data_IF_702912645803
#
_entry.id   IF_702912645803
#
_cell.length_a   1.000
_cell.length_b   1.000
_cell.length_c   1.000
_cell.angle_alpha   90.00
_cell.angle_beta   90.00
_cell.angle_gamma   90.00
#
_symmetry.space_group_name_H-M   'P 1'
#
loop_
_entity.id
_entity.type
_entity.pdbx_description
1 polymer ?
#
# COMPACT_ATOMS: atom_id res chain seq x y z
N UNK A 1 -11.60 15.10 -21.41
CA UNK A 1 -11.93 14.44 -22.12
C UNK A 1 -10.63 13.85 -22.93
N UNK A 2 -9.19 14.66 -23.12
CA UNK A 2 -7.80 14.08 -23.03
C UNK A 2 -7.27 13.09 -22.01
N UNK A 3 -7.27 13.20 -20.76
CA UNK A 3 -7.59 12.13 -19.51
C UNK A 3 -8.03 11.13 -20.02
N UNK A 4 -9.11 10.76 -20.66
CA UNK A 4 -9.89 9.93 -20.97
C UNK A 4 -9.23 8.98 -22.13
N UNK A 5 -8.81 9.56 -22.67
CA UNK A 5 -7.77 8.90 -23.84
C UNK A 5 -6.53 7.95 -23.45
N UNK A 6 -6.05 8.78 -22.30
CA UNK A 6 -4.80 8.32 -21.56
C UNK A 6 -4.95 7.25 -21.04
N UNK A 7 -5.67 6.67 -20.40
CA UNK A 7 -6.24 5.83 -19.57
C UNK A 7 -6.72 5.20 -20.20
N UNK A 8 -7.49 5.36 -20.89
CA UNK A 8 -8.75 4.46 -22.50
C UNK A 8 -7.71 3.82 -23.59
N UNK A 9 -6.04 4.29 -23.72
CA UNK A 9 -5.78 3.79 -24.66
C UNK A 9 -5.66 1.72 -24.04
N UNK A 10 -7.14 1.35 -24.22
CA UNK A 10 -7.00 -0.35 -24.05
C UNK A 10 -5.56 -0.29 -23.74
N UNK A 11 -5.33 -1.15 -22.52
CA UNK A 11 -4.04 -1.29 -22.65
C UNK A 11 -4.05 -2.61 -23.42
N UNK A 12 -3.41 -2.71 -24.05
CA UNK A 12 -3.24 -4.05 -25.47
C UNK A 12 -2.28 -4.97 -24.55
N UNK A 13 -2.05 -5.19 -23.17
CA UNK A 13 -1.31 -5.99 -22.18
C UNK A 13 -3.06 -6.31 -21.87
N UNK A 14 -3.88 -6.10 -22.57
CA UNK A 14 -5.47 -7.09 -21.93
C UNK A 14 -5.43 -8.45 -22.94
N UNK A 15 -5.47 -9.60 -21.80
CA UNK A 15 -6.31 -10.29 -22.20
C UNK A 15 -5.82 -11.86 -22.79
N UNK A 16 -4.91 -11.84 -23.90
CA UNK A 16 -4.54 -12.82 -24.53
C UNK A 16 -3.88 -14.00 -24.29
N UNK A 17 -3.21 -13.40 -22.99
CA UNK A 17 -2.14 -14.46 -22.56
C UNK A 17 -2.52 -15.07 -20.96
N UNK A 18 -3.72 -14.29 -20.28
CA UNK A 18 -3.83 -14.84 -18.82
C UNK A 18 -4.87 -16.02 -18.42
N UNK A 19 -3.89 -17.03 -18.39
CA UNK A 19 -4.21 -18.04 -17.65
C UNK A 19 -4.95 -18.35 -16.28
N UNK A 20 -5.84 -17.25 -16.26
CA UNK A 20 -6.43 -17.01 -14.58
C UNK A 20 -7.10 -15.48 -14.85
N UNK A 21 -8.96 -16.15 -14.90
CA UNK A 21 -9.64 -15.01 -14.75
C UNK A 21 -9.20 -13.97 -14.21
N UNK A 22 -9.39 -12.79 -13.93
CA UNK A 22 -8.88 -11.76 -12.75
C UNK A 22 -9.95 -11.64 -11.84
N UNK A 23 -10.24 -11.62 -10.13
CA UNK A 23 -11.67 -12.01 -9.85
C UNK A 23 -11.45 -10.81 -8.88
N UNK A 24 -10.17 -10.39 -8.54
CA UNK A 24 -10.10 -9.46 -7.37
C UNK A 24 -10.22 -7.66 -7.73
N UNK A 25 -11.01 -7.43 -7.35
CA UNK A 25 -11.15 -5.75 -7.51
C UNK A 25 -10.41 -4.81 -7.21
N UNK A 26 -9.78 -5.16 -5.68
CA UNK A 26 -9.09 -4.43 -4.62
C UNK A 26 -8.19 -5.06 -4.13
N UNK A 27 -7.46 -4.55 -3.72
CA UNK A 27 -6.15 -5.52 -2.84
C UNK A 27 -6.41 -4.41 -1.82
N UNK A 28 -6.24 -4.84 -0.53
CA UNK A 28 -5.60 -4.49 1.08
C UNK A 28 -4.22 -5.06 1.14
N UNK A 29 -2.88 -4.15 1.29
CA UNK A 29 -1.90 -4.68 1.61
C UNK A 29 -1.39 -3.99 3.12
N UNK A 30 -1.54 -5.04 4.56
CA UNK A 30 -1.40 -4.82 5.42
C UNK A 30 0.11 -5.09 5.66
N UNK A 31 0.61 -4.01 5.70
CA UNK A 31 2.20 -4.05 6.49
C UNK A 31 2.57 -3.86 7.55
N UNK A 32 2.93 -4.74 8.51
CA UNK A 32 3.11 -4.36 9.78
C UNK A 32 4.74 -4.30 9.82
N UNK A 33 4.77 -2.99 10.02
CA UNK A 33 6.09 -2.54 10.32
C UNK A 33 6.59 -2.88 11.65
N UNK A 34 7.81 -3.59 11.85
CA UNK A 34 7.69 -4.13 12.92
C UNK A 34 8.38 -5.37 13.33
N UNK A 35 7.21 -6.42 11.99
CA UNK A 35 7.62 -7.69 11.95
C UNK A 35 6.59 -8.47 13.34
N UNK A 36 6.23 -9.35 12.56
CA UNK A 36 5.81 -10.31 13.76
C UNK A 36 6.57 -11.08 13.67
N UNK A 37 7.26 -11.93 14.66
CA UNK A 37 8.01 -13.37 14.33
C UNK A 37 7.37 -14.42 13.73
N UNK A 38 8.12 -14.62 12.61
CA UNK A 38 7.72 -15.87 11.73
C UNK A 38 7.43 -16.98 11.89
N UNK A 39 8.46 -17.56 12.86
CA UNK A 39 8.55 -18.51 13.69
C UNK A 39 7.61 -18.77 15.25
N UNK A 40 6.77 -17.43 15.48
CA UNK A 40 6.26 -17.59 16.63
C UNK A 40 4.54 -17.57 15.97
N UNK A 41 4.34 -17.80 14.06
CA UNK A 41 3.17 -17.31 13.76
C UNK A 41 2.99 -18.43 12.50
N UNK A 42 3.26 -18.11 12.00
CA UNK A 42 3.01 -19.26 10.31
C UNK A 42 4.14 -20.45 9.96
N UNK A 43 5.06 -20.02 10.77
CA UNK A 43 6.72 -20.90 10.16
C UNK A 43 7.22 -21.64 11.49
N UNK A 44 6.74 -22.84 12.00
CA UNK A 44 7.06 -23.64 13.29
C UNK A 44 8.27 -24.01 12.87
N UNK A 45 9.55 -23.80 14.06
CA UNK A 45 10.75 -24.79 13.45
C UNK A 45 10.79 -25.65 14.79
N UNK A 46 10.32 -26.74 14.79
CA UNK A 46 10.57 -27.36 15.65
C UNK A 46 12.29 -28.01 15.90
N UNK A 47 13.12 -27.84 15.09
CA UNK A 47 14.18 -28.41 15.16
C UNK A 47 14.99 -27.28 15.95
N UNK A 48 14.28 -26.06 16.56
CA UNK A 48 14.68 -25.33 17.38
C UNK A 48 15.03 -25.78 18.82
N UNK A 49 13.80 -26.83 18.82
CA UNK A 49 13.79 -27.50 20.11
C UNK A 49 15.38 -27.88 20.82
N UNK A 50 15.80 -28.70 19.55
CA UNK A 50 16.80 -29.62 19.41
C UNK A 50 18.05 -28.62 20.05
N UNK A 51 17.85 -27.57 19.81
CA UNK A 51 19.02 -26.31 19.37
C UNK A 51 18.89 -25.32 20.52
N UNK A 52 18.11 -25.68 21.08
CA UNK A 52 17.87 -24.45 22.22
C UNK A 52 18.83 -24.15 23.37
N UNK A 53 19.37 -22.90 23.22
CA UNK A 53 20.32 -22.22 24.18
C UNK A 53 21.90 -22.75 23.54
N UNK A 54 21.73 -23.51 21.99
CA UNK A 54 23.06 -23.40 21.60
C UNK A 54 23.47 -22.47 20.84
N UNK A 55 24.71 -21.78 21.12
CA UNK A 55 25.01 -21.15 19.59
C UNK A 55 25.31 -21.41 18.45
N UNK A 56 24.54 -20.55 17.35
CA UNK A 56 24.64 -20.80 16.41
C UNK A 56 25.95 -20.78 15.60
N UNK A 57 26.54 -21.64 14.76
CA UNK A 57 27.60 -21.56 14.18
C UNK A 57 27.83 -20.71 12.62
N UNK A 58 28.63 -19.91 12.94
CA UNK A 58 28.54 -18.99 11.29
C UNK A 58 29.28 -18.04 11.63
N UNK A 59 30.28 -17.27 10.81
CA UNK A 59 30.58 -15.79 10.47
C UNK A 59 29.57 -14.67 10.88
N UNK A 60 28.07 -14.98 10.39
CA UNK A 60 26.93 -13.86 10.67
C UNK A 60 26.73 -13.71 12.26
N UNK A 61 26.70 -14.50 13.10
CA UNK A 61 26.40 -14.74 14.34
C UNK A 61 27.55 -14.30 15.24
N UNK A 62 28.96 -13.88 14.93
CA UNK A 62 29.91 -13.94 15.77
C UNK A 62 29.50 -13.12 17.01
N UNK A 63 28.50 -12.19 17.01
CA UNK A 63 28.58 -11.16 17.82
C UNK A 63 27.24 -11.52 18.86
N UNK A 64 26.62 -12.12 18.61
CA UNK A 64 25.86 -12.92 19.65
C UNK A 64 26.04 -14.02 20.41
N UNK A 65 25.83 -13.27 21.89
CA UNK A 65 25.53 -14.28 22.86
C UNK A 65 24.67 -14.95 23.31
N UNK A 66 24.03 -15.43 22.85
CA UNK A 66 22.23 -15.58 22.45
C UNK A 66 22.36 -16.87 22.10
N UNK A 67 21.63 -17.35 22.56
CA UNK A 67 21.29 -19.11 21.72
C UNK A 67 20.40 -19.24 21.26
N UNK A 68 20.18 -20.43 20.30
CA UNK A 68 18.42 -20.13 19.88
C UNK A 68 17.06 -20.84 20.42
N UNK A 69 16.59 -19.68 20.12
CA UNK A 69 15.33 -19.48 21.02
C UNK A 69 14.37 -20.33 20.11
N UNK A 70 13.05 -21.33 20.49
CA UNK A 70 12.62 -22.21 20.10
C UNK A 70 11.30 -21.41 20.45
N UNK A 71 9.73 -21.05 19.71
CA UNK A 71 8.76 -20.93 19.87
C UNK A 71 8.19 -21.44 21.16
N UNK A 72 7.30 -20.69 22.24
CA UNK A 72 7.04 -20.52 23.21
C UNK A 72 5.73 -21.16 22.83
N UNK A 73 4.95 -20.98 21.86
CA UNK A 73 3.78 -20.63 21.53
C UNK A 73 3.44 -22.13 20.87
N UNK A 74 1.99 -22.90 20.86
CA UNK A 74 1.62 -24.27 20.32
C UNK A 74 1.49 -23.55 18.90
N UNK A 75 0.62 -24.66 17.93
CA UNK A 75 0.48 -24.75 16.57
C UNK A 75 -0.80 -25.61 16.41
N UNK A 76 -1.24 -25.21 15.63
CA UNK A 76 -2.64 -25.98 15.13
C UNK A 76 -2.47 -26.38 13.88
N UNK A 77 -3.32 -27.42 13.45
CA UNK A 77 -3.65 -27.83 12.01
C UNK A 77 -5.07 -27.09 11.98
N UNK A 78 -5.22 -25.86 10.98
CA UNK A 78 -6.48 -25.79 10.78
C UNK A 78 -6.97 -25.43 9.84
N UNK A 79 -8.40 -25.72 9.49
CA UNK A 79 -8.76 -25.94 8.43
C UNK A 79 -8.73 -27.42 7.65
N UNK A 80 -9.50 -27.51 6.31
CA UNK A 80 -9.40 -28.63 5.90
C UNK A 80 -7.88 -28.55 4.74
N UNK A 81 -6.83 -27.43 5.24
CA UNK A 81 -5.73 -27.10 4.62
C UNK A 81 -4.87 -27.97 5.14
N UNK A 82 -4.99 -27.74 6.21
CA UNK A 82 -4.18 -28.52 7.38
C UNK A 82 -3.16 -27.12 7.44
N UNK A 83 -2.90 -26.09 7.69
CA UNK A 83 -2.61 -24.88 7.17
C UNK A 83 -1.75 -25.16 9.44
N UNK A 84 -0.89 -25.13 9.53
CA UNK A 84 -0.36 -24.50 10.63
C UNK A 84 -0.28 -23.48 11.07
N UNK A 85 -0.75 -22.69 11.85
CA UNK A 85 -1.02 -21.31 12.51
C UNK A 85 -0.71 -21.58 14.14
N UNK A 86 -0.35 -20.31 14.45
CA UNK A 86 -0.13 -20.11 16.09
C UNK A 86 -1.25 -19.79 16.91
N UNK A 87 -1.24 -20.72 18.11
CA UNK A 87 -2.64 -20.19 18.65
C UNK A 87 -2.47 -18.26 19.32
N UNK A 88 -1.10 -17.82 19.14
CA UNK A 88 -1.53 -16.30 18.91
C UNK A 88 -2.26 -15.71 18.02
N UNK A 89 -2.73 -16.52 16.80
CA UNK A 89 -3.66 -16.07 16.00
C UNK A 89 -4.96 -16.86 15.66
N UNK A 90 -6.15 -16.24 16.40
CA UNK A 90 -6.70 -17.42 16.88
C UNK A 90 -8.25 -16.78 15.52
N UNK A 91 -8.60 -15.77 15.29
CA UNK A 91 -9.43 -15.22 14.60
C UNK A 91 -8.40 -15.78 12.98
N UNK A 92 -7.43 -15.40 12.62
CA UNK A 92 -7.20 -16.23 11.55
C UNK A 92 -6.83 -17.57 11.00
N UNK A 93 -7.02 -18.18 12.42
CA UNK A 93 -7.08 -19.86 12.39
C UNK A 93 -8.35 -20.42 11.81
N UNK A 94 -9.58 -19.50 11.96
CA UNK A 94 -10.55 -19.93 11.12
C UNK A 94 -11.12 -19.32 9.73
N UNK A 95 -9.47 -18.56 9.02
CA UNK A 95 -9.71 -18.96 8.22
C UNK A 95 -8.35 -19.19 7.38
N UNK A 96 -8.24 -20.37 7.53
CA UNK A 96 -6.90 -20.92 7.35
C UNK A 96 -7.03 -21.69 5.81
N UNK A 97 -8.30 -21.97 5.61
CA UNK A 97 -8.49 -22.42 4.31
C UNK A 97 -8.25 -21.24 3.03
N UNK A 98 -8.69 -20.15 3.33
CA UNK A 98 -8.67 -19.24 2.48
C UNK A 98 -7.43 -17.84 2.26
N UNK A 99 -6.15 -19.06 3.19
CA UNK A 99 -4.71 -18.59 3.38
C UNK A 99 -3.53 -18.82 2.30
N UNK A 100 -2.54 -18.15 2.15
CA UNK A 100 -1.96 -19.14 1.28
C UNK A 100 -0.57 -18.15 1.59
N UNK A 101 0.18 -19.39 2.64
CA UNK A 101 1.30 -18.80 2.82
C UNK A 101 2.46 -19.08 2.75
N UNK A 102 3.09 -17.63 1.92
CA UNK A 102 4.69 -18.13 1.46
C UNK A 102 5.95 -17.98 2.84
N UNK A 103 6.14 -19.33 3.08
CA UNK A 103 7.49 -18.88 4.02
C UNK A 103 8.65 -18.89 3.42
N UNK A 104 8.89 -18.75 2.06
CA UNK A 104 10.48 -18.45 1.83
C UNK A 104 10.52 -17.31 1.25
N UNK A 105 9.83 -16.38 2.06
CA UNK A 105 10.01 -14.61 1.66
C UNK A 105 11.06 -14.59 2.18
N UNK A 106 11.99 -13.66 1.55
CA UNK A 106 13.34 -12.95 3.03
C UNK A 106 13.54 -11.88 1.65
N UNK A 107 14.44 -10.97 2.66
CA UNK A 107 14.92 -9.92 2.46
C UNK A 107 16.64 -9.77 1.91
N UNK A 108 17.32 -9.54 1.24
CA UNK A 108 18.81 -9.54 1.07
C UNK A 108 19.58 -9.19 1.83
N UNK A 109 19.24 -8.20 2.60
CA UNK A 109 20.01 -7.40 3.74
C UNK A 109 18.95 -7.28 5.21
N UNK A 110 20.27 -7.36 6.19
CA UNK A 110 19.67 -7.88 7.58
C UNK A 110 19.06 -6.11 8.01
N UNK A 111 19.03 -5.42 7.30
CA UNK A 111 18.97 -3.91 8.03
C UNK A 111 17.53 -3.15 7.89
N UNK A 112 16.96 -2.68 8.61
CA UNK A 112 15.64 -2.76 8.40
C UNK A 112 15.07 -1.61 7.35
N UNK A 113 15.57 -0.58 7.36
CA UNK A 113 15.31 0.30 6.29
C UNK A 113 15.61 -0.01 4.72
N UNK A 114 16.56 -0.34 4.13
CA UNK A 114 16.48 -1.04 2.76
C UNK A 114 16.04 -2.27 3.04
N UNK A 115 15.77 -3.34 3.78
CA UNK A 115 14.66 -4.25 3.79
C UNK A 115 13.11 -3.61 3.64
N UNK A 116 12.97 -2.82 4.11
CA UNK A 116 11.65 -2.42 4.20
C UNK A 116 11.29 -1.86 2.76
N UNK A 117 12.42 -1.04 2.14
CA UNK A 117 12.27 -0.48 0.47
C UNK A 117 11.88 -2.15 -0.32
N UNK A 118 12.97 -3.10 -0.53
CA UNK A 118 12.88 -4.12 -1.33
C UNK A 118 11.41 -4.53 -0.91
N UNK A 119 10.70 -4.89 0.19
CA UNK A 119 9.42 -5.07 0.30
C UNK A 119 8.53 -4.64 -0.38
N UNK A 120 8.70 -3.24 -0.41
CA UNK A 120 7.20 -2.26 -1.38
C UNK A 120 7.93 -2.15 -2.86
N UNK A 121 9.09 -2.56 -2.92
CA UNK A 121 9.61 -1.57 -4.14
C UNK A 121 10.24 -2.79 -5.01
N UNK A 122 10.39 -3.65 -4.44
CA UNK A 122 11.39 -5.18 -4.94
C UNK A 122 13.11 -4.44 -5.03
N UNK A 123 13.35 -3.53 -4.48
CA UNK A 123 15.20 -3.16 -4.45
C UNK A 123 15.49 -2.63 -2.96
N UNK A 124 16.70 -2.38 -2.51
CA UNK A 124 17.02 -1.97 -1.96
C UNK A 124 17.31 -0.12 -1.51
N UNK A 125 17.01 0.23 -2.62
CA UNK A 125 16.86 1.79 -2.83
C UNK A 125 15.91 2.54 -3.44
N UNK A 126 15.32 3.50 -3.02
CA UNK A 126 14.57 4.29 -3.59
C UNK A 126 14.18 4.79 -4.40
N UNK A 127 14.31 4.04 -5.45
CA UNK A 127 14.60 4.16 -6.76
C UNK A 127 13.63 3.59 -7.95
N UNK A 128 12.59 2.91 -7.08
CA UNK A 128 11.95 1.84 -8.26
C UNK A 128 10.18 2.30 -7.44
N UNK A 129 9.11 2.25 -8.19
CA UNK A 129 7.94 2.32 -7.83
C UNK A 129 7.26 1.62 -6.66
N UNK A 130 6.44 1.74 -6.19
CA UNK A 130 5.82 0.38 -4.95
C UNK A 130 4.79 -0.10 -5.87
N UNK A 131 5.13 -0.90 -4.87
CA UNK A 131 3.61 -2.44 -5.32
C UNK A 131 2.23 -1.60 -5.84
N UNK A 132 1.83 0.02 -4.93
CA UNK A 132 0.37 0.36 -5.33
C UNK A 132 0.57 0.85 -6.26
N UNK A 133 1.92 1.85 -6.45
CA UNK A 133 1.62 2.72 -7.95
C UNK A 133 1.69 1.77 -9.31
N UNK A 134 2.98 0.69 -8.72
CA UNK A 134 3.00 -0.02 -10.21
C UNK A 134 1.25 -0.77 -10.31
N UNK A 135 0.31 -1.27 -9.46
CA UNK A 135 -1.00 -1.83 -9.22
C UNK A 135 -1.53 -0.75 -10.10
N UNK A 136 -1.38 0.59 -9.85
CA UNK A 136 -2.41 1.31 -10.42
C UNK A 136 -2.36 1.73 -11.89
N UNK A 137 -0.46 1.54 -11.63
CA UNK A 137 -0.16 2.19 -13.35
C UNK A 137 -0.95 1.18 -14.82
N UNK A 138 -0.48 -0.28 -13.85
CA UNK A 138 -1.03 -1.09 -15.10
C UNK A 138 -2.16 -1.65 -15.01
N UNK A 139 -3.40 -1.17 -13.80
CA UNK A 139 -4.50 -2.03 -13.78
C UNK A 139 -5.33 -0.89 -14.01
N UNK A 140 -5.17 0.44 -13.64
CA UNK A 140 -5.88 1.63 -13.62
C UNK A 140 -6.96 1.31 -12.12
N UNK A 141 -7.57 2.60 -12.05
CA UNK A 141 -8.53 2.68 -11.22
C UNK A 141 -10.00 2.89 -11.38
N UNK A 142 -11.19 2.15 -10.92
CA UNK A 142 -12.58 2.14 -11.23
C UNK A 142 -13.24 3.33 -10.74
N UNK A 143 -12.20 4.01 -9.75
CA UNK A 143 -13.05 5.52 -9.46
C UNK A 143 -12.27 6.33 -9.58
N UNK A 144 -12.57 7.23 -10.68
CA UNK A 144 -12.37 8.61 -10.48
C UNK A 144 -12.25 9.81 -9.86
N UNK A 145 -12.33 9.96 -8.87
CA UNK A 145 -13.20 11.00 -7.74
C UNK A 145 -11.89 10.97 -5.69
N UNK A 146 -11.60 9.73 -6.68
CA UNK A 146 -10.39 9.34 -5.25
C UNK A 146 -9.33 8.46 -5.77
N UNK A 147 -7.92 8.67 -5.12
CA UNK A 147 -7.08 8.28 -5.18
C UNK A 147 -7.12 6.55 -5.22
N UNK A 148 -6.28 6.35 -6.23
CA UNK A 148 -6.58 4.75 -7.08
C UNK A 148 -5.94 4.26 -5.63
N UNK A 149 -4.77 4.74 -5.27
CA UNK A 149 -4.01 4.29 -4.11
C UNK A 149 -4.02 4.97 -2.98
N UNK A 150 -4.43 4.44 -1.56
CA UNK A 150 -4.43 5.14 -0.47
C UNK A 150 -2.69 4.59 0.51
N UNK A 151 -2.87 5.08 1.31
CA UNK A 151 -1.82 4.37 2.02
C UNK A 151 -2.39 4.78 3.98
N UNK A 152 -2.69 3.99 4.45
CA UNK A 152 -3.34 4.47 5.69
C UNK A 152 -2.39 3.94 6.89
N UNK A 153 -1.80 5.62 7.89
CA UNK A 153 -0.49 4.85 8.49
C UNK A 153 -1.06 5.30 10.03
N UNK A 154 -0.36 5.28 11.14
CA UNK A 154 -0.98 5.41 12.37
C UNK A 154 -0.32 6.67 13.13
N UNK A 155 1.15 6.73 12.50
CA UNK A 155 1.83 7.56 12.43
C UNK A 155 2.49 8.33 11.61
N UNK A 156 2.33 9.93 11.43
CA UNK A 156 3.50 11.04 10.79
C UNK A 156 5.08 10.46 10.38
N UNK A 157 5.69 10.01 11.62
CA UNK A 157 6.63 9.31 11.16
C UNK A 157 6.79 7.93 10.60
N UNK A 158 7.44 7.75 9.70
CA UNK A 158 7.80 6.01 9.34
C UNK A 158 9.25 6.29 9.46
N UNK A 159 9.60 4.94 9.58
CA UNK A 159 11.12 4.51 9.16
C UNK A 159 11.74 4.41 8.24
N UNK A 160 11.01 4.71 7.15
CA UNK A 160 11.90 5.46 5.63
C UNK A 160 10.68 6.40 4.96
N UNK A 161 9.40 6.73 5.63
CA UNK A 161 8.77 7.62 4.90
C UNK A 161 7.98 7.42 3.67
N UNK A 162 7.73 8.21 2.95
CA UNK A 162 7.33 8.64 1.80
C UNK A 162 8.06 7.75 0.80
N UNK A 163 9.14 7.04 0.85
CA UNK A 163 9.28 6.22 0.03
C UNK A 163 9.23 5.29 -0.79
N UNK A 164 8.44 4.42 0.81
CA UNK A 164 7.62 2.98 0.60
C UNK A 164 6.49 3.05 -0.44
N UNK A 165 5.95 4.08 -0.19
CA UNK A 165 4.49 4.36 -1.38
C UNK A 165 5.06 5.45 -2.48
N UNK A 166 5.99 5.74 -2.79
CA UNK A 166 6.45 6.12 -3.83
C UNK A 166 6.23 5.98 -5.60
N UNK A 167 5.97 6.68 -6.35
CA UNK A 167 5.58 6.41 -7.92
C UNK A 167 7.15 6.39 -8.60
N UNK A 168 7.91 6.58 -7.46
CA UNK A 168 9.45 6.52 -8.56
C UNK A 168 9.61 7.37 -9.63
N UNK A 169 10.18 6.27 -10.72
CA UNK A 169 10.36 6.17 -12.12
C UNK A 169 8.53 6.89 -12.77
N UNK A 170 7.60 6.12 -12.51
CA UNK A 170 6.38 6.78 -12.94
C UNK A 170 5.75 8.09 -12.72
N UNK A 171 4.51 8.90 -13.43
CA UNK A 171 4.35 10.01 -13.70
C UNK A 171 3.87 9.98 -11.61
N UNK A 172 3.55 11.44 -11.43
CA UNK A 172 3.06 11.61 -10.15
C UNK A 172 1.69 10.55 -9.54
N UNK A 173 0.87 11.31 -10.68
CA UNK A 173 -0.48 10.62 -10.71
C UNK A 173 -0.40 9.09 -10.05
N UNK A 174 0.56 8.72 -10.37
CA UNK A 174 0.41 7.02 -9.30
C UNK A 174 1.27 7.22 -7.87
N UNK A 175 1.62 8.37 -7.29
CA UNK A 175 1.68 8.58 -6.18
C UNK A 175 0.48 8.28 -4.99
N UNK A 176 0.92 7.30 -3.90
CA UNK A 176 -0.10 7.57 -2.87
C UNK A 176 -0.37 8.38 -2.41
N UNK A 177 -1.60 8.60 -1.81
CA UNK A 177 -2.16 9.45 -0.86
C UNK A 177 -1.96 8.86 0.45
N UNK A 178 -1.49 9.84 1.17
CA UNK A 178 -1.43 9.38 2.79
C UNK A 178 -1.67 9.87 3.70
N UNK A 179 -3.10 9.29 4.07
CA UNK A 179 -3.55 9.40 5.17
C UNK A 179 -2.84 8.86 6.51
N UNK A 180 -2.85 9.81 7.60
CA UNK A 180 -2.86 9.91 9.33
C UNK A 180 -4.06 9.52 9.61
N UNK A 181 -4.08 8.01 10.31
CA UNK A 181 -5.13 7.23 10.89
C UNK A 181 -5.16 7.71 12.64
N UNK A 182 -4.09 8.58 13.56
CA UNK A 182 -3.88 8.82 14.77
C UNK A 182 -5.15 8.83 14.92
N UNK A 183 -5.65 10.26 14.30
CA UNK A 183 -7.18 11.21 14.81
C UNK A 183 -7.86 10.87 13.76
N UNK A 184 -9.36 9.69 13.71
CA UNK A 184 -10.35 9.69 12.84
C UNK A 184 -10.81 10.52 12.89
N UNK A 185 -10.81 12.01 13.54
CA UNK A 185 -11.41 12.69 13.51
C UNK A 185 -11.86 13.14 11.68
N UNK A 186 -13.26 13.31 11.22
CA UNK A 186 -13.10 14.24 9.97
C UNK A 186 -12.65 15.02 9.40
N UNK A 187 -12.29 16.18 10.69
CA UNK A 187 -11.75 17.36 10.21
C UNK A 187 -10.77 17.09 9.96
N UNK A 188 -9.61 16.32 10.90
CA UNK A 188 -8.62 16.08 10.87
C UNK A 188 -7.80 15.06 9.78
N UNK A 189 -8.44 13.85 9.28
CA UNK A 189 -8.67 13.63 8.56
C UNK A 189 -8.45 14.26 6.71
N UNK A 190 -9.39 14.98 7.02
CA UNK A 190 -10.12 16.03 5.78
C UNK A 190 -9.15 17.31 5.72
N UNK A 191 -8.26 17.85 6.60
CA UNK A 191 -7.83 18.89 7.19
C UNK A 191 -7.23 19.99 5.98
N UNK A 192 -6.79 19.03 5.17
CA UNK A 192 -5.83 19.97 3.39
C UNK A 192 -6.91 19.67 2.69
N UNK A 193 -8.12 18.81 2.72
CA UNK A 193 -8.78 18.86 2.07
C UNK A 193 -9.96 20.40 1.14
N UNK A 194 -10.05 20.79 2.18
CA UNK A 194 -10.85 22.00 2.72
C UNK A 194 -10.01 23.37 1.79
N UNK A 195 -10.22 23.91 0.66
CA UNK A 195 -9.42 25.16 0.50
C UNK A 195 -9.58 26.07 1.65
N UNK A 196 -9.35 26.64 2.41
CA UNK A 196 -9.43 27.97 3.35
C UNK A 196 -9.99 29.33 2.76
N UNK A 197 -11.00 29.79 2.43
CA UNK A 197 -11.24 30.95 1.68
C UNK A 197 -11.41 31.04 0.12
N UNK A 198 -11.69 29.94 -0.36
CA UNK A 198 -11.81 29.68 -1.79
C UNK A 198 -13.43 29.51 -2.21
N UNK A 199 -14.32 29.66 -2.80
CA UNK A 199 -15.48 29.15 -3.30
C UNK A 199 -15.33 28.10 -4.15
N UNK A 200 -16.00 26.88 -4.00
CA UNK A 200 -15.87 25.50 -4.73
C UNK A 200 -15.61 26.25 -6.71
N UNK A 201 -16.80 27.46 -6.76
CA UNK A 201 -17.13 27.89 -8.22
C UNK A 201 -15.46 28.43 -8.52
N UNK A 202 -14.77 29.14 -7.29
CA UNK A 202 -13.41 30.25 -7.77
C UNK A 202 -12.28 28.71 -8.31
N UNK A 203 -12.40 27.89 -7.44
CA UNK A 203 -11.50 26.40 -7.64
C UNK A 203 -11.76 25.88 -8.92
N UNK A 204 -12.54 25.67 -9.24
CA UNK A 204 -12.89 25.21 -10.24
C UNK A 204 -12.76 25.92 -11.68
N UNK A 205 -13.04 27.42 -11.76
CA UNK A 205 -12.70 28.21 -12.78
C UNK A 205 -10.82 28.19 -12.67
N UNK A 206 -9.94 27.78 -11.59
CA UNK A 206 -8.61 28.08 -11.74
C UNK A 206 -8.47 26.74 -12.72
N UNK A 207 -8.66 25.71 -11.68
CA UNK A 207 -8.66 24.42 -12.70
C UNK A 207 -8.13 24.57 -14.09
N UNK A 208 -10.00 25.33 -14.57
CA UNK A 208 -10.21 25.60 -16.11
C UNK A 208 -8.98 26.30 -16.92
N UNK A 209 -8.58 27.21 -15.95
CA UNK A 209 -7.63 28.11 -16.71
C UNK A 209 -6.35 27.26 -16.62
N UNK A 210 -5.82 26.31 -15.72
CA UNK A 210 -4.96 25.77 -15.65
C UNK A 210 -4.86 24.84 -17.18
N UNK A 211 -5.78 24.02 -16.85
CA UNK A 211 -5.90 23.12 -18.24
C UNK A 211 -5.39 23.53 -19.45
N UNK A 212 -6.70 25.13 -19.72
CA UNK A 212 -6.39 25.73 -21.01
C UNK A 212 -4.95 26.44 -21.18
N UNK A 213 -4.77 27.16 -20.23
CA UNK A 213 -2.70 26.43 -20.25
C UNK A 213 -2.18 26.08 -20.61
N UNK A 214 -2.47 24.71 -20.03
CA UNK A 214 -1.22 23.56 -20.48
C UNK A 214 -1.75 23.23 -21.99
N UNK A 215 -2.94 23.37 -22.14
CA UNK A 215 -3.18 23.21 -23.55
C UNK A 215 -2.36 24.05 -24.73
N UNK A 216 -3.01 25.12 -24.77
CA UNK A 216 -1.84 26.21 -25.32
C UNK A 216 -0.15 26.27 -24.98
N UNK A 217 0.58 25.37 -24.15
CA UNK A 217 1.49 25.42 -24.10
C UNK A 217 2.00 23.70 -24.73
N UNK A 218 0.92 23.10 -24.79
CA UNK A 218 1.40 21.62 -25.43
C UNK A 218 1.35 21.97 -26.86
N UNK A 219 0.69 22.93 -27.49
CA UNK A 219 0.37 23.32 -29.17
C UNK A 219 1.85 23.83 -29.25
N UNK A 220 2.39 24.96 -28.47
CA UNK A 220 3.34 25.56 -28.88
C UNK A 220 4.60 24.35 -28.66
N UNK A 221 4.81 23.45 -27.52
CA UNK A 221 6.16 22.88 -27.26
C UNK A 221 5.59 21.42 -27.10
N UNK A 222 6.70 20.53 -27.09
CA UNK A 222 6.45 19.37 -26.80
C UNK A 222 5.50 18.93 -25.31
N UNK A 223 4.92 18.15 -25.53
CA UNK A 223 3.86 18.29 -24.26
C UNK A 223 4.25 17.46 -22.46
N UNK A 224 4.34 17.96 -21.72
CA UNK A 224 5.19 17.87 -20.70
C UNK A 224 4.14 17.26 -19.77
N UNK A 225 5.09 16.29 -19.76
CA UNK A 225 4.03 14.95 -18.70
C UNK A 225 3.96 15.29 -17.23
N UNK A 226 5.01 16.00 -16.95
CA UNK A 226 5.32 16.67 -15.28
C UNK A 226 3.79 17.36 -15.00
N UNK A 227 3.69 18.92 -16.03
CA UNK A 227 2.81 19.69 -16.01
C UNK A 227 1.41 18.53 -15.99
N UNK A 228 1.36 17.73 -16.98
CA UNK A 228 0.20 17.77 -16.67
C UNK A 228 -0.38 16.35 -15.40
N UNK A 229 0.81 15.37 -15.14
CA UNK A 229 0.47 15.14 -13.49
C UNK A 229 -0.02 15.97 -12.44
N UNK A 230 0.76 17.13 -12.68
CA UNK A 230 0.73 18.08 -11.57
C UNK A 230 -1.52 18.80 -11.44
N UNK A 231 -1.54 19.04 -12.94
CA UNK A 231 -3.16 19.17 -12.91
C UNK A 231 -3.82 17.95 -12.81
N UNK A 232 -3.67 16.68 -13.05
CA UNK A 232 -4.27 15.39 -12.39
C UNK A 232 -4.46 15.27 -11.29
N UNK A 233 -3.33 16.09 -10.45
CA UNK A 233 -3.24 15.42 -8.84
C UNK A 233 -4.27 16.58 -8.73
N UNK A 234 -3.97 18.16 -9.22
CA UNK A 234 -5.11 19.19 -8.36
C UNK A 234 -6.47 18.74 -9.02
N UNK A 235 -6.91 18.37 -10.05
CA UNK A 235 -8.09 17.19 -10.44
C UNK A 235 -8.57 16.58 -9.14
N UNK A 236 -7.68 15.38 -9.15
CA UNK A 236 -8.31 14.80 -8.12
C UNK A 236 -8.29 15.19 -6.45
N UNK A 237 -7.34 16.01 -6.19
CA UNK A 237 -7.76 17.21 -5.16
C UNK A 237 -9.19 17.39 -5.13
N UNK A 238 -9.32 18.38 -5.71
CA UNK A 238 -10.30 19.05 -6.17
C UNK A 238 -11.86 18.40 -5.87
N UNK A 239 -11.89 16.56 -6.60
CA UNK A 239 -13.00 16.00 -6.27
C UNK A 239 -12.96 15.51 -5.46
N UNK A 240 -11.70 15.18 -4.22
CA UNK A 240 -11.71 14.15 -3.34
C UNK A 240 -12.48 15.47 -1.86
N UNK A 241 -12.88 16.85 -2.56
CA UNK A 241 -13.32 17.81 -2.06
C UNK A 241 -14.69 17.39 -1.43
N UNK A 242 -15.61 16.80 -2.82
CA UNK A 242 -16.87 16.18 -2.95
C UNK A 242 -16.81 14.91 -2.37
N UNK A 243 -16.37 14.08 -2.47
CA UNK A 243 -16.44 12.49 -2.35
C UNK A 243 -15.63 11.74 -0.92
N UNK A 244 -14.54 12.66 -0.65
CA UNK A 244 -14.10 11.82 0.38
C UNK A 244 -14.51 12.13 1.77
N UNK A 245 -15.64 13.54 2.19
CA UNK A 245 -15.90 13.28 2.99
C UNK A 245 -16.77 12.40 3.41
N UNK A 246 -17.50 11.39 2.56
CA UNK A 246 -18.32 10.56 2.57
C UNK A 246 -17.50 8.74 2.99
N UNK A 247 -16.60 9.03 1.83
CA UNK A 247 -15.82 7.61 2.20
C UNK A 247 -15.41 7.92 3.46
N UNK A 248 -15.11 8.37 4.11
CA UNK A 248 -14.12 8.65 5.11
C UNK A 248 -15.03 8.70 6.64
N UNK A 249 -16.40 9.11 6.26
CA UNK A 249 -17.27 9.04 7.52
C UNK A 249 -17.94 7.54 8.35
N UNK A 250 -17.24 7.14 8.84
CA UNK A 250 -17.40 6.00 10.04
C UNK A 250 -18.51 6.32 10.69
N UNK A 251 -19.12 7.56 10.77
CA UNK A 251 -20.52 7.34 11.54
C UNK A 251 -21.79 6.60 10.86
N UNK A 252 -21.39 6.91 9.25
CA UNK A 252 -22.57 5.96 8.28
C UNK A 252 -22.25 4.31 8.51
N UNK A 253 -20.98 4.16 9.17
CA UNK A 253 -21.34 2.64 9.54
C UNK A 253 -22.10 1.75 10.55
N UNK A 254 -22.33 0.72 10.54
CA UNK A 254 -23.33 -0.07 11.18
C UNK A 254 -22.48 -0.27 12.25
N UNK A 255 -23.40 -0.61 13.35
CA UNK A 255 -22.79 -1.07 14.62
C UNK A 255 -21.99 -2.20 14.59
N UNK A 256 -22.34 -3.62 14.09
CA UNK A 256 -21.18 -4.17 13.62
C UNK A 256 -19.73 -4.12 13.05
N UNK A 257 -20.08 -3.05 12.18
CA UNK A 257 -19.06 -2.45 11.52
C UNK A 257 -17.51 -1.63 12.22
N UNK A 258 -18.49 -1.22 13.44
CA UNK A 258 -17.72 0.01 14.54
C UNK A 258 -17.14 -1.06 15.46
N UNK A 259 -17.34 -1.89 16.10
CA UNK A 259 -17.51 -3.00 16.73
C UNK A 259 -16.34 -4.23 16.50
N UNK A 260 -16.17 -4.34 15.71
CA UNK A 260 -15.00 -5.45 14.86
C UNK A 260 -13.63 -4.53 14.84
#
# INVERSE_FOLDING_TARGET
LLGKKLLAKENEFSSSNRSVTPRAKRVIFLFLNGAPSHVDTFDPKPDLLKHEGKKPEGKLYKSTNAGFLPSPLKFNQCGESGLKISESLPNLSKLADDLCVIRSMHCDVPNHEPALLQMHTGVIQPTRPSIGAWTIYGLGSENENLPGYVVLRPSPKTVVGPALWSAGFLPAQFQASSVITKDMSLEKLLANIKSPGSAKSEQRRQLDLLSKMNEFHNHSRKADSILESHISTLETAYRMQIEATDAFDISKETTKTKET
#
